data_IF_024508162903
#
_entry.id   IF_024508162903
#
_cell.length_a   1.000
_cell.length_b   1.000
_cell.length_c   1.000
_cell.angle_alpha   90.00
_cell.angle_beta   90.00
_cell.angle_gamma   90.00
#
_symmetry.space_group_name_H-M   'P 1'
#
loop_
_entity.id
_entity.type
_entity.pdbx_description
1 polymer ?
#
# COMPACT_ATOMS: atom_id res chain seq x y z
N UNK A 1 -39.86 16.19 67.02
CA UNK A 1 -39.92 15.13 68.32
C UNK A 1 -39.89 13.75 68.10
N UNK A 2 -38.86 12.86 68.44
CA UNK A 2 -38.78 11.87 68.88
C UNK A 2 -39.55 10.63 68.01
N UNK A 3 -38.31 9.93 67.47
CA UNK A 3 -38.06 8.27 67.59
C UNK A 3 -39.16 7.09 66.92
N UNK A 4 -38.50 6.50 65.84
CA UNK A 4 -38.93 5.14 66.24
C UNK A 4 -38.73 4.66 64.78
N UNK A 5 -37.95 3.55 64.36
CA UNK A 5 -37.08 2.57 65.35
C UNK A 5 -36.40 1.43 64.18
N UNK A 6 -35.32 0.97 64.24
CA UNK A 6 -34.31 -0.41 63.72
C UNK A 6 -35.25 -1.01 62.68
N UNK A 7 -34.31 -1.77 61.83
CA UNK A 7 -33.89 -3.34 61.46
C UNK A 7 -32.42 -3.04 60.58
N UNK A 8 -31.87 -3.63 60.73
CA UNK A 8 -30.67 -4.21 60.27
C UNK A 8 -30.63 -5.48 59.21
N UNK A 9 -29.83 -5.27 58.00
CA UNK A 9 -29.58 -6.44 57.31
C UNK A 9 -28.69 -5.67 56.79
N UNK A 10 -27.14 -6.32 57.00
CA UNK A 10 -26.12 -6.72 55.74
C UNK A 10 -26.45 -6.52 54.73
N UNK A 11 -25.84 -5.68 53.57
CA UNK A 11 -25.23 -5.68 52.55
C UNK A 11 -23.85 -5.07 52.48
N UNK A 12 -23.32 -5.99 51.48
CA UNK A 12 -21.96 -5.90 51.78
C UNK A 12 -20.99 -4.95 50.40
N UNK A 13 -20.42 -4.08 51.42
CA UNK A 13 -19.58 -3.03 50.30
C UNK A 13 -18.51 -3.71 49.65
N UNK A 14 -18.62 -3.90 48.14
CA UNK A 14 -17.80 -3.52 46.77
C UNK A 14 -17.88 -2.67 46.31
N UNK A 15 -16.67 -1.27 46.56
CA UNK A 15 -16.48 -0.03 45.74
C UNK A 15 -15.66 -0.81 44.99
N UNK A 16 -16.11 -0.52 43.75
CA UNK A 16 -15.83 -0.62 42.22
C UNK A 16 -15.24 0.53 41.57
N UNK A 17 -14.17 1.20 41.97
CA UNK A 17 -13.74 2.24 41.40
C UNK A 17 -12.67 1.55 40.00
N UNK A 18 -13.33 2.34 38.83
CA UNK A 18 -12.87 2.16 37.38
C UNK A 18 -11.33 2.31 37.15
N UNK A 19 -10.84 0.86 36.19
CA UNK A 19 -9.29 1.23 35.55
C UNK A 19 -9.95 0.74 34.62
N UNK A 20 -9.75 0.91 33.20
CA UNK A 20 -9.83 0.53 31.91
C UNK A 20 -8.81 -0.96 31.51
N UNK A 21 -9.31 -2.17 31.62
CA UNK A 21 -8.68 -3.37 31.39
C UNK A 21 -8.75 -3.18 29.42
N UNK A 22 -7.86 -3.03 28.92
CA UNK A 22 -7.63 -3.11 27.53
C UNK A 22 -7.69 -4.77 27.49
N UNK A 23 -8.88 -4.99 26.35
CA UNK A 23 -8.84 -6.56 26.11
C UNK A 23 -8.06 -7.14 25.12
N UNK A 24 -6.83 -7.67 25.48
CA UNK A 24 -6.08 -8.42 24.97
C UNK A 24 -7.35 -9.54 24.95
N UNK A 25 -7.37 -9.91 23.73
CA UNK A 25 -7.69 -11.61 23.12
C UNK A 25 -6.85 -12.71 24.16
N UNK A 26 -7.56 -13.41 25.16
CA UNK A 26 -7.28 -14.56 25.67
C UNK A 26 -6.46 -15.93 24.32
N UNK A 27 -5.89 -15.82 23.81
CA UNK A 27 -5.52 -16.57 22.76
C UNK A 27 -4.27 -17.95 23.76
N UNK A 28 -4.95 -18.92 24.33
CA UNK A 28 -3.86 -19.56 25.12
C UNK A 28 -2.55 -20.47 24.05
N UNK A 29 -1.32 -19.51 24.60
CA UNK A 29 -0.41 -19.76 24.60
C UNK A 29 0.32 -21.00 24.95
N UNK A 30 -0.63 -21.90 24.83
CA UNK A 30 0.31 -22.92 25.19
C UNK A 30 2.12 -22.93 24.39
N UNK A 31 3.30 -22.88 25.19
CA UNK A 31 4.21 -22.42 24.86
C UNK A 31 4.59 -23.67 23.97
N UNK A 32 4.53 -23.90 22.28
CA UNK A 32 4.89 -24.36 21.66
C UNK A 32 6.40 -24.17 21.20
N UNK A 33 6.99 -24.63 21.81
CA UNK A 33 8.54 -24.60 21.76
C UNK A 33 9.31 -24.90 20.75
N UNK A 34 8.69 -24.37 19.84
CA UNK A 34 9.28 -24.52 18.22
C UNK A 34 10.97 -24.04 18.52
N UNK A 35 11.56 -24.80 18.05
CA UNK A 35 13.10 -24.41 17.76
C UNK A 35 13.77 -23.20 17.20
N UNK A 36 14.44 -22.63 17.82
CA UNK A 36 14.56 -21.08 17.16
C UNK A 36 14.58 -20.92 15.34
N UNK A 37 15.28 -22.49 15.24
CA UNK A 37 16.20 -22.21 14.03
C UNK A 37 14.27 -22.98 13.06
N UNK A 38 13.63 -23.49 13.57
CA UNK A 38 12.51 -23.82 12.56
C UNK A 38 11.50 -22.51 12.75
N UNK A 39 11.53 -21.79 13.77
CA UNK A 39 10.58 -20.44 13.82
C UNK A 39 11.31 -19.14 12.66
N UNK A 40 12.56 -19.08 12.69
CA UNK A 40 13.03 -18.83 11.77
C UNK A 40 12.86 -18.95 10.56
N UNK A 41 12.82 -20.25 9.94
CA UNK A 41 12.33 -20.52 8.52
C UNK A 41 11.06 -20.33 8.31
N UNK A 42 9.59 -20.35 9.33
CA UNK A 42 8.46 -20.32 9.36
C UNK A 42 7.89 -18.50 9.27
N UNK A 43 8.89 -17.81 9.96
CA UNK A 43 8.89 -16.89 9.48
C UNK A 43 10.23 -16.24 8.48
N UNK A 44 10.99 -16.88 8.00
CA UNK A 44 11.42 -16.20 6.69
C UNK A 44 10.57 -16.54 5.36
N UNK A 45 10.18 -16.24 5.09
CA UNK A 45 9.70 -15.58 3.78
C UNK A 45 10.77 -14.89 3.24
N UNK A 46 11.89 -15.22 2.83
CA UNK A 46 13.18 -14.50 1.84
C UNK A 46 12.04 -13.35 1.23
N UNK A 47 11.18 -12.61 1.67
CA UNK A 47 10.94 -11.42 1.10
C UNK A 47 11.91 -10.50 0.18
N UNK A 48 11.83 -11.32 -1.26
CA UNK A 48 12.86 -10.41 -2.13
C UNK A 48 12.33 -8.74 -2.03
N UNK A 49 13.85 -8.18 -1.98
CA UNK A 49 13.25 -6.83 -1.11
C UNK A 49 12.39 -6.00 -2.36
N UNK A 50 11.09 -5.66 -1.92
CA UNK A 50 10.54 -4.88 -3.47
C UNK A 50 11.59 -3.91 -3.98
N UNK A 51 11.26 -3.54 -5.08
CA UNK A 51 11.82 -2.29 -5.56
C UNK A 51 11.28 -1.03 -4.78
N UNK A 52 10.39 -0.51 -4.70
CA UNK A 52 9.89 0.35 -3.71
C UNK A 52 9.46 0.01 -2.68
N UNK A 53 10.07 -0.27 -1.49
CA UNK A 53 9.99 -1.03 -0.21
C UNK A 53 9.04 0.27 0.77
N UNK A 54 9.23 1.20 0.38
CA UNK A 54 8.37 2.57 1.56
C UNK A 54 8.40 3.74 1.10
N UNK A 55 7.43 4.24 1.12
CA UNK A 55 7.36 5.90 0.53
C UNK A 55 7.89 6.78 1.40
N UNK A 56 8.96 7.17 1.30
CA UNK A 56 9.17 8.80 1.96
C UNK A 56 8.26 9.58 2.42
N UNK A 57 8.64 10.03 4.33
CA UNK A 57 7.43 10.50 4.58
C UNK A 57 8.29 11.95 4.74
N UNK A 58 7.51 12.36 3.44
CA UNK A 58 8.25 13.91 3.18
C UNK A 58 7.43 14.45 1.92
N UNK A 59 7.03 16.08 1.87
CA UNK A 59 5.57 16.62 0.81
C UNK A 59 6.36 16.20 -0.75
N UNK A 60 7.66 15.96 -1.00
CA UNK A 60 7.75 15.65 -2.42
C UNK A 60 7.17 14.30 -2.96
N UNK A 61 7.56 13.28 -1.70
CA UNK A 61 7.85 11.83 -1.92
C UNK A 61 6.01 11.49 -2.42
N UNK A 62 5.22 12.12 -1.20
CA UNK A 62 3.58 12.01 -0.71
C UNK A 62 3.09 12.92 -2.25
N UNK A 63 3.29 13.73 -2.89
CA UNK A 63 3.47 14.51 -4.07
C UNK A 63 3.09 13.68 -5.42
N UNK A 64 4.44 13.14 -5.51
CA UNK A 64 4.63 12.46 -6.22
C UNK A 64 4.26 10.59 -6.45
N UNK A 65 3.57 10.30 -5.29
CA UNK A 65 3.03 9.55 -4.86
C UNK A 65 1.22 9.69 -5.36
N UNK A 66 0.68 10.90 -5.18
CA UNK A 66 -0.34 11.35 -5.72
C UNK A 66 -0.57 11.84 -6.78
N UNK A 67 0.33 11.92 -7.50
CA UNK A 67 0.64 12.48 -8.83
C UNK A 67 0.63 10.27 -9.81
N UNK A 68 1.10 9.80 -9.38
CA UNK A 68 1.26 8.48 -9.58
C UNK A 68 -0.07 7.84 -9.61
N UNK A 69 -0.83 7.86 -8.64
CA UNK A 69 -2.24 7.52 -8.27
C UNK A 69 -3.41 8.51 -9.56
N UNK A 70 -3.39 9.29 -9.32
CA UNK A 70 -3.67 10.21 -10.42
C UNK A 70 -3.87 9.74 -11.53
N UNK A 71 -2.43 9.57 -12.41
CA UNK A 71 -2.31 8.86 -13.64
C UNK A 71 -2.66 7.32 -13.57
N UNK A 72 -2.33 6.54 -12.61
CA UNK A 72 -3.47 5.41 -12.80
C UNK A 72 -4.59 5.38 -13.03
N UNK A 73 -5.22 6.22 -12.03
CA UNK A 73 -6.65 6.36 -12.21
C UNK A 73 -7.19 6.66 -13.62
N UNK A 74 -6.16 7.54 -14.16
CA UNK A 74 -6.92 8.34 -15.14
C UNK A 74 -6.88 7.73 -16.54
N UNK A 75 -5.99 6.19 -16.06
CA UNK A 75 -5.41 5.34 -17.30
C UNK A 75 -6.46 3.96 -17.64
N UNK A 76 -6.65 3.60 -15.85
CA UNK A 76 -7.12 2.20 -15.83
C UNK A 76 -8.70 2.47 -14.59
N UNK A 77 -8.66 4.00 -14.36
CA UNK A 77 -10.20 3.89 -13.45
C UNK A 77 -9.99 3.58 -12.53
N UNK A 78 -10.79 4.04 -11.56
CA UNK A 78 -10.30 3.43 -9.73
C UNK A 78 -11.19 1.95 -9.37
N UNK A 79 -11.73 1.43 -10.85
CA UNK A 79 -12.58 0.17 -10.49
C UNK A 79 -11.25 -0.91 -10.33
N UNK A 80 -10.35 -0.69 -11.17
CA UNK A 80 -8.98 -1.26 -11.88
C UNK A 80 -7.58 -1.07 -10.65
N UNK A 81 -7.60 -0.15 -10.51
CA UNK A 81 -6.77 0.71 -9.92
C UNK A 81 -6.15 -0.64 -8.64
N UNK A 82 -6.89 -1.13 -7.72
CA UNK A 82 -6.27 -2.31 -6.61
C UNK A 82 -5.72 -3.53 -7.56
N UNK A 83 -6.39 -3.97 -8.53
CA UNK A 83 -5.96 -4.82 -9.44
C UNK A 83 -4.29 -4.64 -9.76
N UNK A 84 -4.04 -3.28 -10.50
CA UNK A 84 -3.02 -3.05 -10.67
C UNK A 84 -1.95 -2.94 -9.84
N UNK A 85 -2.27 -2.01 -8.50
CA UNK A 85 -1.20 -2.02 -7.66
C UNK A 85 -1.01 -3.73 -6.88
N UNK A 86 -1.99 -4.56 -6.88
CA UNK A 86 -1.79 -5.66 -6.13
C UNK A 86 -0.77 -6.76 -7.53
N UNK A 87 -0.96 -6.40 -8.62
CA UNK A 87 -0.22 -6.77 -9.43
C UNK A 87 1.62 -6.31 -9.78
N UNK A 88 1.52 -4.97 -9.15
CA UNK A 88 3.17 -4.70 -9.08
C UNK A 88 3.42 -5.07 -7.66
N UNK A 89 2.43 -5.28 -7.19
CA UNK A 89 3.20 -6.39 -5.50
C UNK A 89 3.48 -7.47 -5.45
N UNK A 90 2.93 -8.21 -6.17
CA UNK A 90 3.32 -10.02 -7.32
C UNK A 90 4.53 -9.73 -7.91
N UNK A 91 4.68 -8.50 -8.87
CA UNK A 91 6.14 -9.00 -9.51
C UNK A 91 6.84 -8.38 -8.86
N UNK A 92 7.11 -7.70 -7.53
CA UNK A 92 7.99 -7.21 -6.54
C UNK A 92 8.59 -5.77 -6.63
N UNK A 93 7.79 -5.00 -7.38
CA UNK A 93 8.17 -3.82 -7.76
C UNK A 93 7.35 -2.83 -6.64
N UNK A 94 6.22 -2.67 -5.60
CA UNK A 94 5.76 -2.30 -4.55
C UNK A 94 5.86 -3.27 -3.44
N UNK A 95 6.26 -2.82 -2.46
CA UNK A 95 6.31 -3.56 -1.09
C UNK A 95 4.42 -3.56 -0.97
N UNK A 96 3.99 -4.88 -0.04
CA UNK A 96 2.68 -4.38 0.94
C UNK A 96 2.36 -2.75 1.61
N UNK A 97 3.18 -2.42 2.12
CA UNK A 97 3.43 -0.81 2.84
C UNK A 97 3.16 0.03 1.65
N UNK A 98 3.58 0.05 0.50
CA UNK A 98 3.41 0.77 -0.47
C UNK A 98 2.12 0.40 -1.32
N UNK A 99 1.61 -0.49 -1.32
CA UNK A 99 0.35 -1.06 -1.64
C UNK A 99 -0.73 -0.34 -0.62
N UNK A 100 -0.84 -0.81 0.54
CA UNK A 100 -1.55 -0.05 1.23
C UNK A 100 -1.61 1.61 1.82
N UNK A 101 -0.76 2.05 1.62
CA UNK A 101 -0.47 3.36 1.31
C UNK A 101 -1.03 4.14 -0.08
N UNK A 102 -1.09 3.19 -1.21
CA UNK A 102 -1.61 3.95 -2.18
C UNK A 102 -2.90 3.61 -2.00
N UNK A 103 -3.64 2.68 -1.52
CA UNK A 103 -5.06 2.33 -1.39
C UNK A 103 -5.63 3.55 -0.54
N UNK A 104 -5.18 3.57 0.53
CA UNK A 104 -5.54 4.50 1.17
C UNK A 104 -5.40 5.67 1.00
N UNK A 105 -4.54 6.69 -0.05
CA UNK A 105 -4.53 7.43 -0.83
C UNK A 105 -5.96 7.86 -1.54
N UNK A 106 -6.22 6.45 -2.29
CA UNK A 106 -7.41 6.69 -2.89
C UNK A 106 -8.29 6.51 -2.79
N UNK A 107 -8.60 5.96 -1.54
CA UNK A 107 -9.61 5.91 -0.64
C UNK A 107 -10.18 7.66 0.03
N UNK A 108 -9.18 8.60 0.02
CA UNK A 108 -9.50 9.51 0.76
C UNK A 108 -9.67 10.52 -0.53
N UNK A 109 -9.13 10.12 -1.72
CA UNK A 109 -9.43 11.03 -2.59
C UNK A 109 -10.73 10.80 -3.75
N UNK A 110 -11.53 12.05 -3.42
CA UNK A 110 -12.63 11.73 -4.85
C UNK A 110 -12.16 11.70 -6.39
N UNK A 111 -12.68 10.69 -6.77
CA UNK A 111 -11.97 10.70 -8.44
C UNK A 111 -12.46 12.20 -9.22
N UNK A 112 -11.92 12.52 -9.61
CA UNK A 112 -12.22 14.40 -10.10
C UNK A 112 -13.62 13.78 -11.24
N UNK A 113 -14.26 15.01 -11.23
CA UNK A 113 -15.41 14.83 -11.81
C UNK A 113 -15.42 14.80 -13.60
N UNK A 114 -15.11 13.50 -13.79
CA UNK A 114 -15.32 13.53 -15.04
C UNK A 114 -16.46 13.55 -16.41
N UNK A 115 -15.67 13.82 -17.34
CA UNK A 115 -17.08 14.04 -18.60
C UNK A 115 -17.90 13.11 -18.65
N UNK A 116 -19.39 13.05 -18.94
CA UNK A 116 -20.08 11.74 -18.74
C UNK A 116 -19.83 10.81 -19.48
N UNK A 117 -19.16 11.34 -20.42
CA UNK A 117 -18.82 9.71 -21.57
C UNK A 117 -17.61 9.17 -21.51
N UNK A 118 -16.72 9.70 -20.61
CA UNK A 118 -15.18 9.08 -19.94
C UNK A 118 -15.42 7.99 -19.67
N UNK A 119 -14.82 6.68 -20.44
CA UNK A 119 -14.43 5.12 -20.27
C UNK A 119 -12.98 5.32 -20.13
N UNK A 120 -12.26 4.47 -19.04
CA UNK A 120 -11.04 4.60 -18.81
C UNK A 120 -10.41 3.11 -19.87
N UNK A 121 -9.91 2.49 -20.20
CA UNK A 121 -9.61 1.06 -21.53
C UNK A 121 -9.48 0.20 -20.52
N UNK A 122 -10.11 0.12 -19.46
CA UNK A 122 -9.64 -1.21 -18.58
C UNK A 122 -8.39 -1.18 -18.18
N UNK A 123 -7.23 -1.47 -19.30
CA UNK A 123 -6.44 -1.77 -18.75
C UNK A 123 -4.96 -1.10 -19.41
N UNK A 124 -3.77 -1.34 -18.61
CA UNK A 124 -2.71 -0.07 -18.99
C UNK A 124 -1.93 -0.71 -19.89
N UNK A 125 -1.35 0.24 -20.92
CA UNK A 125 -0.62 0.09 -21.87
C UNK A 125 0.60 -0.33 -21.28
N UNK A 126 1.83 -0.88 -22.25
CA UNK A 126 3.36 -0.86 -21.20
C UNK A 126 3.52 0.25 -21.64
N UNK A 127 3.68 1.45 -22.07
CA UNK A 127 4.30 2.85 -21.93
C UNK A 127 3.47 2.98 -20.69
N UNK A 128 2.10 2.94 -20.17
CA UNK A 128 1.79 3.44 -18.99
C UNK A 128 2.56 2.73 -17.81
N UNK A 129 2.46 1.18 -17.67
CA UNK A 129 3.33 0.41 -16.73
C UNK A 129 5.42 0.80 -16.77
N UNK A 130 5.64 1.29 -17.97
CA UNK A 130 7.11 2.03 -17.86
C UNK A 130 6.94 3.69 -17.44
N UNK A 131 6.21 3.84 -17.27
CA UNK A 131 5.94 5.68 -16.39
C UNK A 131 5.67 4.77 -15.01
N UNK A 132 4.58 3.98 -14.98
CA UNK A 132 4.62 3.52 -13.49
C UNK A 132 5.97 3.46 -12.82
N UNK A 133 6.69 2.33 -13.73
CA UNK A 133 8.49 2.29 -13.08
C UNK A 133 9.09 3.33 -12.50
N UNK A 134 8.96 4.49 -13.61
CA UNK A 134 9.93 5.96 -13.44
C UNK A 134 9.13 6.02 -12.32
N UNK A 135 7.90 6.56 -11.71
CA UNK A 135 7.33 7.08 -10.65
C UNK A 135 7.83 6.42 -9.13
N UNK A 136 7.76 4.39 -9.17
CA UNK A 136 8.40 4.15 -8.43
C UNK A 136 9.92 3.83 -8.48
N UNK A 137 10.52 4.87 -9.41
CA UNK A 137 12.29 4.85 -9.05
C UNK A 137 12.20 6.97 -8.87
N UNK A 138 11.59 7.24 -8.97
CA UNK A 138 11.57 8.96 -8.38
C UNK A 138 10.73 8.58 -6.73
N UNK A 139 10.45 7.65 -6.25
CA UNK A 139 10.16 7.72 -4.98
C UNK A 139 11.02 6.93 -4.25
N UNK A 140 11.97 5.47 -4.87
CA UNK A 140 13.20 5.51 -4.26
C UNK A 140 14.16 6.02 -3.99
N UNK A 141 14.24 7.66 -4.21
CA UNK A 141 14.68 8.43 -4.56
C UNK A 141 16.22 9.00 -5.62
N UNK A 142 15.88 8.17 -7.01
CA UNK A 142 16.50 8.27 -8.18
C UNK A 142 15.92 9.91 -9.16
N UNK A 143 16.93 10.21 -8.99
CA UNK A 143 16.75 11.74 -9.59
C UNK A 143 16.84 11.22 -11.51
N UNK A 144 15.51 11.78 -11.94
CA UNK A 144 15.33 11.21 -12.87
C UNK A 144 15.44 12.91 -13.22
N UNK A 145 16.60 13.28 -14.32
CA UNK A 145 16.63 14.07 -15.30
C UNK A 145 16.59 14.35 -16.86
N UNK A 146 15.96 15.41 -17.45
CA UNK A 146 15.65 15.50 -19.05
C UNK A 146 16.67 14.60 -19.54
N UNK A 147 17.53 14.60 -19.26
CA UNK A 147 18.79 13.96 -19.81
C UNK A 147 18.76 12.74 -19.74
N UNK A 148 18.51 11.98 -19.10
CA UNK A 148 18.02 10.74 -18.30
C UNK A 148 16.70 10.01 -19.39
N UNK A 149 15.37 11.07 -19.47
CA UNK A 149 14.45 10.61 -20.10
C UNK A 149 14.75 10.66 -21.42
N UNK A 150 15.47 11.67 -21.94
CA UNK A 150 15.42 11.32 -23.48
C UNK A 150 16.52 10.03 -24.17
N UNK A 151 17.35 9.80 -22.66
CA UNK A 151 18.66 8.25 -23.13
C UNK A 151 17.33 7.48 -23.53
N UNK A 152 16.70 7.52 -22.40
CA UNK A 152 15.67 5.83 -22.14
C UNK A 152 14.93 6.09 -23.54
N UNK A 153 14.30 7.33 -24.12
CA UNK A 153 13.73 6.89 -25.08
C UNK A 153 14.36 6.46 -26.75
N UNK A 154 15.40 7.26 -26.79
CA UNK A 154 16.73 6.89 -27.55
C UNK A 154 16.70 5.58 -27.42
N UNK A 155 16.72 4.90 -26.43
CA UNK A 155 17.28 3.34 -26.59
C UNK A 155 16.34 2.57 -26.68
N UNK A 156 15.06 2.98 -26.21
CA UNK A 156 13.70 2.32 -26.57
C UNK A 156 13.36 2.78 -28.09
N UNK A 157 13.44 3.44 -28.65
CA UNK A 157 12.98 3.72 -30.34
C UNK A 157 14.44 2.69 -30.96
N UNK A 158 15.49 3.24 -30.19
CA UNK A 158 16.49 2.01 -31.18
C UNK A 158 16.23 0.32 -31.05
N UNK A 159 15.96 0.00 -29.73
CA UNK A 159 15.22 -1.39 -29.46
C UNK A 159 14.22 -1.59 -30.38
N UNK A 160 13.17 -0.90 -30.44
CA UNK A 160 11.99 -1.23 -31.19
C UNK A 160 12.53 -1.16 -33.22
N UNK A 161 13.07 -0.13 -33.64
CA UNK A 161 13.81 -0.27 -34.86
C UNK A 161 14.69 -2.03 -35.12
N UNK A 162 15.46 -2.27 -34.26
CA UNK A 162 15.98 -3.77 -34.39
C UNK A 162 14.96 -4.64 -34.51
N UNK A 163 14.04 -4.54 -33.13
CA UNK A 163 12.99 -5.37 -33.27
C UNK A 163 12.22 -5.61 -34.65
N UNK A 164 11.91 -4.40 -34.99
CA UNK A 164 11.51 -4.39 -36.49
C UNK A 164 12.40 -5.13 -37.77
N UNK A 165 13.86 -4.76 -37.35
CA UNK A 165 14.98 -5.23 -38.48
C UNK A 165 14.97 -7.03 -38.35
N UNK A 166 14.81 -7.31 -37.39
CA UNK A 166 15.30 -8.69 -36.93
C UNK A 166 13.81 -9.54 -37.40
N UNK A 167 12.56 -9.05 -36.69
CA UNK A 167 11.23 -9.61 -36.57
C UNK A 167 10.57 -9.65 -37.89
N UNK A 168 10.56 -8.01 -38.35
CA UNK A 168 9.94 -7.89 -39.92
C UNK A 168 8.91 -7.27 -39.66
N UNK A 169 8.19 -7.14 -38.04
CA UNK A 169 6.87 -6.23 -37.83
C UNK A 169 6.86 -5.13 -38.33
#
# INVERSE_FOLDING_TARGET
LKYRGELDVETPQIGVEIEKSEGEDKVMTEELQIPKDVRDVLLSTPKMKARLERIPNDAVSTMIALKWLGFLIDRAGINNLENILEFYYTIGWISEEVLEIMLKYASGTRAHQREPNWKPDDKLTIQDHLISLLFIERLRGTRITPEVLNSIERELKMMNKILEYVYGV
#
